data_IF_982731201382
#
_entry.id   IF_982731201382
#
_cell.length_a   1.000
_cell.length_b   1.000
_cell.length_c   1.000
_cell.angle_alpha   90.00
_cell.angle_beta   90.00
_cell.angle_gamma   90.00
#
_symmetry.space_group_name_H-M   'P 1'
#
loop_
_entity.id
_entity.type
_entity.pdbx_description
1 polymer ?
#
# COMPACT_ATOMS: atom_id res chain seq x y z
N UNK A 1 30.63 -11.53 26.30
CA UNK A 1 29.40 -11.71 26.22
C UNK A 1 28.98 -12.29 24.97
N UNK A 2 28.85 -13.31 23.97
CA UNK A 2 28.61 -13.59 22.83
C UNK A 2 27.02 -13.61 22.94
N UNK A 3 26.28 -12.64 22.10
CA UNK A 3 24.53 -13.34 21.89
C UNK A 3 24.60 -13.83 21.06
N UNK A 4 24.13 -15.54 20.87
CA UNK A 4 24.14 -16.37 19.71
C UNK A 4 22.50 -15.44 19.44
N UNK A 5 22.53 -14.67 18.24
CA UNK A 5 21.14 -14.72 17.83
C UNK A 5 20.56 -16.10 17.50
N UNK A 6 19.51 -16.10 18.06
CA UNK A 6 18.55 -17.28 17.64
C UNK A 6 18.11 -17.03 16.23
N UNK A 7 18.05 -17.91 15.08
CA UNK A 7 17.39 -18.20 14.14
C UNK A 7 16.05 -16.94 14.32
N UNK A 8 15.14 -17.31 15.39
CA UNK A 8 13.79 -16.70 15.55
C UNK A 8 14.37 -14.90 15.79
N UNK A 9 15.11 -14.66 16.36
CA UNK A 9 15.44 -13.63 16.34
C UNK A 9 16.17 -12.30 14.94
N UNK A 10 16.57 -13.19 14.26
CA UNK A 10 17.28 -13.15 12.67
C UNK A 10 15.85 -12.96 11.77
N UNK A 11 14.82 -13.77 12.20
CA UNK A 11 13.82 -13.48 11.26
C UNK A 11 12.87 -12.32 11.80
N UNK A 12 12.93 -12.42 12.83
CA UNK A 12 12.10 -10.78 13.51
C UNK A 12 12.66 -9.80 12.97
N UNK A 13 13.97 -9.72 13.09
CA UNK A 13 14.83 -8.48 12.06
C UNK A 13 14.41 -8.22 10.85
N UNK A 14 14.31 -9.05 10.22
CA UNK A 14 14.70 -9.50 8.67
C UNK A 14 13.20 -8.83 8.10
N UNK A 15 12.30 -9.65 9.23
CA UNK A 15 10.60 -8.73 8.79
C UNK A 15 9.96 -7.63 9.02
N UNK A 16 10.99 -7.18 10.30
CA UNK A 16 10.60 -5.71 10.50
C UNK A 16 11.18 -4.57 9.15
N UNK A 17 12.95 -5.17 9.02
CA UNK A 17 13.39 -4.35 7.62
C UNK A 17 12.64 -4.35 6.73
N UNK A 18 11.54 -5.89 5.87
CA UNK A 18 11.06 -5.49 4.58
C UNK A 18 9.44 -4.78 5.28
N UNK A 19 8.99 -4.81 6.02
CA UNK A 19 7.99 -4.20 6.63
C UNK A 19 8.03 -2.75 6.86
N UNK A 20 8.82 -2.30 7.42
CA UNK A 20 8.86 -1.07 7.73
C UNK A 20 9.40 -0.62 6.67
N UNK A 21 10.20 -1.00 5.75
CA UNK A 21 10.73 -0.67 4.52
C UNK A 21 9.42 0.00 2.92
N UNK A 22 8.47 -1.04 3.07
CA UNK A 22 7.72 -1.15 2.34
C UNK A 22 6.60 -0.14 2.84
N UNK A 23 6.26 0.29 4.16
CA UNK A 23 5.49 1.19 4.49
C UNK A 23 6.22 2.47 4.37
N UNK A 24 7.36 2.49 4.82
CA UNK A 24 8.14 4.18 4.60
C UNK A 24 7.95 4.25 3.10
N UNK A 25 8.26 3.45 2.33
CA UNK A 25 8.47 4.10 0.80
C UNK A 25 7.24 4.21 0.43
N UNK A 26 6.27 4.09 0.97
CA UNK A 26 4.33 3.90 0.42
C UNK A 26 4.10 5.53 1.36
N UNK A 27 4.46 5.30 2.31
CA UNK A 27 4.57 7.18 2.77
C UNK A 27 5.43 8.00 2.18
N UNK A 28 6.52 7.54 1.77
CA UNK A 28 7.40 9.13 1.67
C UNK A 28 7.59 9.18 0.10
N UNK A 29 7.54 7.94 -0.50
CA UNK A 29 7.67 7.80 -2.43
C UNK A 29 6.82 7.65 -2.95
N UNK A 30 6.92 7.91 -4.47
CA UNK A 30 5.74 7.49 -5.04
C UNK A 30 4.95 6.00 -5.28
N UNK A 31 5.72 5.42 -4.58
CA UNK A 31 5.65 3.92 -4.22
C UNK A 31 4.13 3.68 -3.59
N UNK A 32 3.07 3.23 -4.11
CA UNK A 32 1.67 3.21 -3.85
C UNK A 32 1.17 1.61 -3.20
N UNK A 33 0.97 1.26 -2.32
CA UNK A 33 -0.23 0.19 -2.25
C UNK A 33 -1.69 0.87 -2.62
N UNK A 34 -2.35 -0.09 -3.34
CA UNK A 34 -3.50 0.43 -3.84
C UNK A 34 -4.54 -0.32 -2.97
N UNK A 35 -4.63 -1.57 -2.52
CA UNK A 35 -5.66 -2.55 -1.47
C UNK A 35 -4.80 -1.47 -0.17
N UNK A 36 -6.42 -1.20 0.95
CA UNK A 36 -6.21 -1.46 2.41
C UNK A 36 -5.70 -2.36 3.18
N UNK A 37 -5.73 -3.29 2.91
CA UNK A 37 -5.62 -4.86 3.28
C UNK A 37 -4.40 -5.09 3.46
N UNK A 38 -3.81 -5.00 2.32
CA UNK A 38 -2.06 -4.83 2.23
C UNK A 38 -1.96 -4.21 2.90
N UNK A 39 -2.13 -2.46 2.72
CA UNK A 39 -1.45 -2.06 3.20
C UNK A 39 -1.76 -1.89 4.94
N UNK A 40 -2.40 -2.61 5.69
CA UNK A 40 -2.72 -2.87 6.48
C UNK A 40 -1.69 -3.82 7.53
N UNK A 41 -2.28 -4.94 6.78
CA UNK A 41 -0.91 -5.83 7.00
C UNK A 41 0.91 -5.81 7.16
N UNK A 42 0.59 -5.00 6.14
CA UNK A 42 2.63 -4.27 6.29
C UNK A 42 2.75 -3.87 7.51
N UNK A 43 1.81 -2.72 7.81
CA UNK A 43 1.53 -1.80 8.97
C UNK A 43 1.54 -3.03 10.35
N UNK A 44 1.04 -3.81 10.55
CA UNK A 44 0.41 -4.81 11.24
C UNK A 44 1.90 -4.87 11.68
N UNK A 45 2.65 -5.51 10.46
CA UNK A 45 3.98 -6.84 10.99
C UNK A 45 5.10 -5.72 10.85
N UNK A 46 5.19 -4.47 10.76
CA UNK A 46 6.23 -2.91 11.34
C UNK A 46 5.89 -3.00 12.00
N UNK A 47 4.95 -3.02 12.87
CA UNK A 47 4.30 -2.17 14.05
C UNK A 47 4.93 -3.63 15.49
N UNK A 48 4.01 -4.09 14.66
CA UNK A 48 4.16 -5.71 15.73
C UNK A 48 5.63 -6.12 16.07
N UNK A 49 6.65 -6.17 15.06
CA UNK A 49 8.05 -6.88 15.06
C UNK A 49 8.96 -5.63 15.99
N UNK A 50 8.79 -4.18 15.82
CA UNK A 50 9.10 -3.10 16.49
C UNK A 50 9.10 -2.91 17.41
N UNK A 51 7.37 -3.39 18.20
CA UNK A 51 7.25 -3.54 19.73
C UNK A 51 8.02 -4.58 20.37
N UNK A 52 8.11 -5.52 19.57
CA UNK A 52 8.54 -7.06 20.09
C UNK A 52 10.11 -6.81 20.09
N UNK A 53 10.83 -6.50 19.30
CA UNK A 53 12.07 -6.30 18.67
C UNK A 53 12.77 -5.59 20.62
N UNK A 54 11.84 -4.02 20.91
CA UNK A 54 12.13 -3.10 21.67
C UNK A 54 12.06 -3.56 22.82
N UNK A 55 11.07 -4.51 23.54
CA UNK A 55 10.43 -5.09 24.32
C UNK A 55 11.59 -5.63 25.01
N UNK A 56 12.10 -6.85 23.65
CA UNK A 56 13.49 -7.93 24.18
C UNK A 56 14.48 -6.70 24.18
N UNK A 57 14.76 -5.83 23.53
CA UNK A 57 15.69 -5.01 24.53
C UNK A 57 15.88 -4.47 25.58
N UNK A 58 14.78 -4.27 26.18
CA UNK A 58 14.51 -4.17 27.78
C UNK A 58 14.10 -5.37 28.36
N UNK A 59 14.69 -6.87 28.08
CA UNK A 59 14.20 -7.74 28.73
C UNK A 59 12.56 -7.85 29.16
N UNK A 60 11.73 -7.28 28.22
CA UNK A 60 10.56 -8.03 28.46
C UNK A 60 10.22 -8.27 27.26
N UNK A 61 8.54 -8.77 27.35
CA UNK A 61 8.29 -9.29 26.33
C UNK A 61 9.01 -10.67 25.49
N UNK A 62 9.54 -11.62 26.45
CA UNK A 62 9.83 -13.05 26.05
C UNK A 62 8.75 -14.16 26.43
N UNK A 63 7.97 -13.91 26.89
CA UNK A 63 6.72 -15.22 27.09
C UNK A 63 5.95 -15.01 25.95
N UNK A 64 5.90 -16.48 25.45
CA UNK A 64 4.40 -16.29 24.24
C UNK A 64 3.61 -15.98 24.15
N UNK A 65 2.62 -15.90 25.94
CA UNK A 65 1.31 -15.34 25.81
C UNK A 65 1.81 -13.42 25.72
N UNK A 66 2.84 -13.12 26.23
CA UNK A 66 3.01 -11.88 26.40
C UNK A 66 3.57 -11.18 24.67
N UNK A 67 4.16 -11.43 23.77
CA UNK A 67 3.76 -11.79 22.54
C UNK A 67 2.51 -11.66 21.81
N UNK A 68 1.77 -12.71 22.27
CA UNK A 68 0.52 -12.84 21.65
C UNK A 68 -0.53 -11.66 21.83
N UNK A 69 -0.16 -11.48 23.55
CA UNK A 69 -1.35 -10.48 23.99
C UNK A 69 -0.51 -8.91 23.34
N UNK A 70 0.73 -8.57 23.07
CA UNK A 70 0.90 -7.46 22.02
C UNK A 70 0.43 -7.15 20.96
N UNK A 71 0.40 -8.83 20.03
CA UNK A 71 -0.10 -8.63 18.66
C UNK A 71 -1.51 -8.05 18.67
N UNK A 72 -2.32 -8.97 19.86
CA UNK A 72 -3.56 -8.89 19.42
C UNK A 72 -3.88 -7.05 19.78
N UNK A 73 -3.21 -6.10 20.97
CA UNK A 73 -3.06 -4.99 21.07
C UNK A 73 -3.13 -4.15 20.02
N UNK A 74 -1.55 -4.28 19.43
CA UNK A 74 -1.32 -3.88 18.13
C UNK A 74 -1.96 -4.29 16.97
N UNK A 75 -3.13 -5.09 16.90
CA UNK A 75 -4.04 -5.50 15.63
C UNK A 75 -5.32 -4.40 15.85
N UNK A 76 -5.44 -4.24 17.11
CA UNK A 76 -6.75 -3.00 17.39
C UNK A 76 -6.52 -2.15 17.29
N UNK A 77 -5.33 -1.67 17.33
CA UNK A 77 -4.97 -0.08 17.25
C UNK A 77 -4.25 0.50 15.68
N UNK A 78 -3.85 -0.72 14.89
CA UNK A 78 -3.98 -0.60 13.33
C UNK A 78 -5.86 -0.51 13.00
N UNK A 79 -6.38 -1.55 13.25
CA UNK A 79 -7.72 -1.41 12.96
C UNK A 79 -8.59 0.17 13.26
N UNK A 80 -8.52 0.60 14.34
CA UNK A 80 -8.87 1.70 14.93
C UNK A 80 -8.36 2.70 13.81
N UNK A 81 -7.00 2.68 13.94
CA UNK A 81 -6.00 4.02 12.82
C UNK A 81 -6.74 3.54 11.49
N UNK A 82 -6.94 2.50 11.01
CA UNK A 82 -7.08 2.25 9.71
C UNK A 82 -9.11 2.82 9.41
N UNK A 83 -9.97 2.48 10.14
CA UNK A 83 -11.39 2.47 10.72
C UNK A 83 -11.20 4.45 10.62
N UNK A 84 -10.29 5.30 11.51
CA UNK A 84 -10.29 6.29 11.22
C UNK A 84 -9.61 7.03 9.99
N UNK A 85 -8.56 7.02 9.50
CA UNK A 85 -8.35 7.33 8.37
C UNK A 85 -7.95 6.94 7.11
N UNK A 86 -9.04 5.50 7.12
CA UNK A 86 -9.10 5.09 5.53
C UNK A 86 -10.26 6.05 4.71
N UNK A 87 -9.85 7.02 3.34
CA UNK A 87 -10.46 6.70 2.74
C UNK A 87 -10.56 5.77 1.54
N UNK A 88 -11.26 5.23 1.00
CA UNK A 88 -11.32 4.79 0.35
C UNK A 88 -10.26 4.20 -0.68
N UNK A 89 -10.15 3.13 -1.05
CA UNK A 89 -8.85 2.72 -1.92
C UNK A 89 -9.33 3.45 -3.32
N UNK A 90 -8.29 4.12 -4.16
CA UNK A 90 -8.52 4.27 -5.57
C UNK A 90 -8.36 2.98 -6.56
N UNK A 91 -9.47 3.35 -7.42
CA UNK A 91 -10.15 1.96 -7.78
C UNK A 91 -9.97 2.75 -9.69
N UNK A 92 -9.13 1.93 -10.51
CA UNK A 92 -9.04 2.36 -12.45
C UNK A 92 -10.49 2.23 -12.62
N UNK A 93 -10.95 3.18 -13.26
CA UNK A 93 -12.22 3.24 -13.92
C UNK A 93 -11.33 3.38 -15.26
N UNK A 94 -10.81 3.63 -16.23
CA UNK A 94 -10.46 3.53 -17.43
C UNK A 94 -9.20 3.78 -17.65
N UNK A 95 -8.43 3.02 -18.38
CA UNK A 95 -7.03 3.18 -18.69
C UNK A 95 -6.82 3.87 -20.17
N UNK A 96 -6.42 5.10 -20.20
CA UNK A 96 -6.22 6.48 -21.15
C UNK A 96 -4.81 5.93 -21.92
N UNK A 97 -4.08 5.84 -21.69
CA UNK A 97 -2.96 4.91 -22.93
C UNK A 97 -2.08 4.33 -22.26
N UNK A 98 -1.40 3.52 -22.84
CA UNK A 98 -0.50 2.39 -22.11
C UNK A 98 0.65 2.40 -22.75
N UNK A 99 2.00 2.68 -22.62
CA UNK A 99 3.34 2.69 -23.17
C UNK A 99 3.57 1.33 -24.15
N UNK A 100 4.09 1.87 -25.25
CA UNK A 100 4.42 1.50 -26.48
C UNK A 100 5.68 0.63 -26.11
N UNK A 101 6.53 0.91 -25.23
CA UNK A 101 7.85 0.50 -24.47
C UNK A 101 7.57 -1.12 -23.52
N UNK A 102 6.46 -0.78 -22.66
CA UNK A 102 6.08 -1.25 -21.18
C UNK A 102 4.81 -1.55 -20.88
N UNK A 103 4.14 -2.63 -20.93
CA UNK A 103 3.04 -2.53 -21.12
C UNK A 103 2.80 -2.76 -19.36
N UNK A 104 3.53 -2.78 -18.14
CA UNK A 104 3.08 -2.34 -17.24
C UNK A 104 2.96 -1.02 -16.73
N UNK A 105 3.18 -0.16 -17.73
CA UNK A 105 3.27 1.48 -17.23
C UNK A 105 1.80 1.96 -18.65
N UNK A 106 1.11 2.15 -17.69
CA UNK A 106 -0.38 3.21 -18.12
C UNK A 106 -0.54 3.97 -17.52
N UNK A 107 -1.47 5.07 -18.06
CA UNK A 107 -2.42 6.38 -17.73
C UNK A 107 -3.31 5.57 -17.34
N UNK A 108 -4.32 6.22 -16.07
CA UNK A 108 -5.22 5.94 -15.65
C UNK A 108 -6.12 6.67 -15.25
N UNK A 109 -7.38 6.95 -15.54
CA UNK A 109 -8.86 7.49 -13.99
C UNK A 109 -8.84 6.61 -13.42
N UNK A 110 -8.47 7.01 -12.51
CA UNK A 110 -9.19 6.71 -10.95
C UNK A 110 -9.88 7.86 -10.02
N UNK A 111 -10.52 6.56 -9.54
CA UNK A 111 -11.68 7.26 -8.73
C UNK A 111 -11.63 7.13 -7.01
N UNK A 112 -12.04 7.43 -6.33
CA UNK A 112 -12.27 7.23 -4.86
C UNK A 112 -13.26 7.92 -4.11
N UNK A 113 -13.97 6.62 -3.65
CA UNK A 113 -14.95 7.51 -2.76
C UNK A 113 -13.87 8.06 -1.37
N UNK A 114 -15.26 8.92 -0.80
CA UNK A 114 -14.73 9.54 0.75
C UNK A 114 -15.52 9.03 1.58
N UNK A 115 -14.75 8.15 2.60
CA UNK A 115 -15.71 8.04 3.91
C UNK A 115 -16.93 8.46 4.61
N UNK A 116 -17.07 10.20 4.13
CA UNK A 116 -18.04 10.79 5.00
C UNK A 116 -18.41 12.11 3.85
N UNK A 117 -18.11 11.75 2.75
CA UNK A 117 -18.40 12.59 1.90
C UNK A 117 -19.43 12.08 0.69
N UNK A 118 -20.67 12.90 0.43
CA UNK A 118 -20.98 12.31 -1.09
C UNK A 118 -20.27 12.26 -2.19
N UNK A 119 -19.98 11.23 -3.12
CA UNK A 119 -19.10 11.89 -4.75
C UNK A 119 -18.14 10.75 -4.41
N UNK A 120 -17.58 10.83 -5.65
CA UNK A 120 -16.00 10.53 -6.03
C UNK A 120 -14.47 11.51 -6.06
N UNK A 121 -13.74 11.20 -5.58
CA UNK A 121 -12.67 12.13 -5.95
C UNK A 121 -12.03 11.60 -7.34
N UNK A 122 -11.52 12.05 -8.38
CA UNK A 122 -11.27 11.62 -9.67
C UNK A 122 -9.44 11.92 -9.55
N UNK A 123 -8.92 11.77 -10.24
CA UNK A 123 -7.20 11.67 -10.68
C UNK A 123 -7.26 10.86 -11.82
N UNK A 124 -6.39 11.41 -12.97
CA UNK A 124 -5.40 11.14 -13.83
C UNK A 124 -3.94 11.24 -13.38
N UNK A 125 -3.47 9.66 -13.56
CA UNK A 125 -2.21 9.15 -13.01
C UNK A 125 -1.49 8.41 -14.26
N UNK A 126 -0.31 8.71 -13.95
CA UNK A 126 0.48 7.21 -14.53
C UNK A 126 0.65 6.23 -13.43
N UNK A 127 0.62 5.09 -13.51
CA UNK A 127 0.44 4.02 -12.82
C UNK A 127 1.76 3.00 -13.97
N UNK A 128 2.70 2.60 -13.06
CA UNK A 128 3.46 1.59 -13.05
C UNK A 128 3.85 0.23 -12.08
N UNK A 129 2.46 -0.96 -12.86
CA UNK A 129 2.68 -2.24 -12.13
C UNK A 129 3.90 -2.76 -11.46
N UNK A 130 3.97 -2.83 -10.21
CA UNK A 130 5.38 -3.30 -9.84
C UNK A 130 5.41 -5.02 -9.81
N UNK A 131 4.28 -5.08 -8.53
CA UNK A 131 3.74 -6.35 -8.26
C UNK A 131 2.16 -6.13 -7.84
N UNK A 132 1.29 -6.93 -7.36
CA UNK A 132 0.00 -7.14 -7.31
C UNK A 132 -0.13 -6.45 -5.86
N UNK A 133 -0.85 -5.36 -6.02
CA UNK A 133 -1.47 -3.87 -4.70
C UNK A 133 -0.01 -3.42 -4.83
N UNK A 134 0.99 -3.23 -5.53
CA UNK A 134 2.02 -2.59 -5.23
C UNK A 134 2.33 -1.40 -6.53
N UNK A 135 2.05 -0.43 -6.88
CA UNK A 135 2.04 0.31 -7.57
C UNK A 135 3.18 1.50 -7.93
N UNK A 136 4.04 2.25 -8.47
CA UNK A 136 4.82 2.59 -8.84
C UNK A 136 3.78 4.58 -9.06
N UNK A 137 3.43 5.63 -9.14
CA UNK A 137 2.44 6.40 -9.38
C UNK A 137 2.88 7.72 -9.89
N UNK A 138 2.91 8.56 -10.50
CA UNK A 138 3.37 9.63 -10.99
C UNK A 138 2.26 10.31 -11.55
N UNK A 139 2.34 11.81 -11.26
CA UNK A 139 1.12 12.79 -11.74
C UNK A 139 1.69 12.76 -13.44
N UNK A 140 1.02 13.07 -14.42
CA UNK A 140 0.97 13.23 -15.51
C UNK A 140 0.05 14.22 -16.28
N UNK A 141 1.10 15.02 -17.06
CA UNK A 141 0.29 16.11 -17.33
C UNK A 141 -0.16 15.80 -19.03
N UNK A 142 -1.53 15.41 -18.99
CA UNK A 142 -2.66 14.96 -20.44
C UNK A 142 -2.37 16.19 -21.03
N UNK A 143 -2.47 17.55 -21.03
CA UNK A 143 -2.00 18.06 -22.15
C UNK A 143 -1.20 17.88 -23.35
N UNK A 144 0.15 17.56 -23.01
CA UNK A 144 0.64 17.34 -23.55
C UNK A 144 1.67 15.90 -23.88
N UNK A 145 0.80 15.32 -24.63
CA UNK A 145 1.31 13.41 -23.79
C UNK A 145 1.86 13.62 -25.57
N UNK A 146 3.23 12.64 -25.41
CA UNK A 146 4.02 12.22 -26.54
C UNK A 146 3.17 11.05 -27.18
N UNK A 147 2.97 11.11 -28.00
CA UNK A 147 2.17 9.69 -28.77
C UNK A 147 2.78 8.99 -29.44
N UNK A 148 4.21 9.32 -29.67
CA UNK A 148 5.59 8.40 -29.94
C UNK A 148 5.46 7.17 -28.40
N UNK A 149 5.68 7.59 -27.53
CA UNK A 149 5.42 6.82 -26.44
C UNK A 149 4.37 6.11 -26.20
N UNK A 150 3.64 7.08 -26.06
CA UNK A 150 1.85 6.43 -25.21
C UNK A 150 0.96 6.22 -26.94
N UNK A 151 0.21 4.77 -26.67
CA UNK A 151 -0.60 4.03 -27.06
C UNK A 151 -2.18 4.68 -26.69
N UNK A 152 -2.77 5.37 -27.42
CA UNK A 152 -4.57 5.43 -26.82
C UNK A 152 -5.30 4.27 -26.64
N UNK A 153 -5.98 4.19 -25.66
CA UNK A 153 -6.60 2.75 -25.19
C UNK A 153 -7.80 2.86 -25.28
N UNK A 154 -8.32 3.93 -24.01
CA UNK A 154 -9.57 4.32 -23.66
C UNK A 154 -10.42 2.54 -22.90
N UNK A 155 -9.48 1.87 -22.49
CA UNK A 155 -10.01 1.15 -22.06
C UNK A 155 -10.82 1.06 -20.66
N UNK A 156 -12.38 0.86 -20.55
CA UNK A 156 -13.12 0.89 -19.30
C UNK A 156 -12.90 -0.59 -18.68
N UNK A 157 -12.36 -0.57 -17.70
CA UNK A 157 -12.20 -1.30 -16.31
C UNK A 157 -13.05 -1.40 -15.56
N UNK A 158 -13.46 -0.21 -14.83
CA UNK A 158 -14.86 0.10 -14.30
C UNK A 158 -14.70 -0.56 -12.42
N UNK A 159 -13.42 -0.62 -12.17
CA UNK A 159 -13.09 -1.18 -10.38
C UNK A 159 -14.13 -1.24 -9.37
N UNK A 160 -14.47 -0.12 -9.74
CA UNK A 160 -15.92 0.01 -8.40
C UNK A 160 -17.18 -0.40 -8.99
N UNK A 161 -17.26 -0.79 -9.76
CA UNK A 161 -18.85 -1.62 -10.32
C UNK A 161 -19.78 -0.47 -10.31
N UNK A 162 -19.66 0.87 -10.97
CA UNK A 162 -20.51 1.87 -10.87
C UNK A 162 -21.41 1.19 -12.18
N UNK A 163 -23.09 2.09 -12.26
CA UNK A 163 -23.43 1.63 -13.28
C UNK A 163 -23.12 2.35 -14.67
N UNK A 164 -22.93 1.92 -15.79
CA UNK A 164 -22.86 2.45 -17.52
C UNK A 164 -23.27 3.99 -17.61
N UNK A 165 -23.21 4.95 -17.23
CA UNK A 165 -23.95 6.01 -18.04
C UNK A 165 -24.59 5.96 -19.35
N UNK A 166 -25.77 6.10 -19.71
CA UNK A 166 -26.31 5.52 -21.14
C UNK A 166 -26.14 6.82 -21.52
#
# INVERSE_FOLDING_TARGET
MKNIMKKSDLLLYFLFVITASIVLLNRFTSFYINDYRVHFFFLFFAASSFVIIAGRLFKKLQSRRSVIVTCIVIAALCFVRGFLTWSGDWKTQTVLYESNTDKNKTINIQLRGDRFAFGYKERVIGVYRIAPFMDWVADVDTTNIDHSKWKRLDLQLNEMGLPKEK
#
